data_IF_496673975159
#
_entry.id   IF_496673975159
#
_cell.length_a   1.000
_cell.length_b   1.000
_cell.length_c   1.000
_cell.angle_alpha   90.00
_cell.angle_beta   90.00
_cell.angle_gamma   90.00
#
_symmetry.space_group_name_H-M   'P 1'
#
loop_
_entity.id
_entity.type
_entity.pdbx_description
1 polymer ?
#
# COMPACT_ATOMS: atom_id res chain seq x y z
N UNK A 1 70.05 55.83 -14.16
CA UNK A 1 69.06 55.41 -13.19
C UNK A 1 68.33 54.53 -13.95
N UNK A 2 68.86 53.11 -12.93
CA UNK A 2 67.71 51.64 -13.98
C UNK A 2 67.18 51.51 -12.28
N UNK A 3 65.91 51.54 -12.49
CA UNK A 3 64.73 51.36 -12.12
C UNK A 3 64.33 49.73 -12.05
N UNK A 4 64.65 48.47 -11.25
CA UNK A 4 64.25 47.29 -11.53
C UNK A 4 63.46 46.78 -10.99
N UNK A 5 62.21 46.71 -11.08
CA UNK A 5 60.85 46.34 -10.50
C UNK A 5 60.97 45.01 -9.98
N UNK A 6 61.29 44.54 -8.39
CA UNK A 6 60.72 43.01 -8.24
C UNK A 6 59.24 43.19 -7.63
N UNK A 7 58.59 42.01 -8.79
CA UNK A 7 57.02 41.39 -8.72
C UNK A 7 57.36 40.68 -7.78
N UNK A 8 56.35 40.14 -6.59
CA UNK A 8 56.21 39.54 -5.52
C UNK A 8 54.95 38.19 -5.84
N UNK A 9 55.11 37.09 -6.37
CA UNK A 9 54.64 36.05 -6.49
C UNK A 9 53.91 35.47 -5.48
N UNK A 10 52.47 35.68 -5.69
CA UNK A 10 51.61 35.22 -4.35
C UNK A 10 51.16 33.87 -4.62
N UNK A 11 51.57 33.16 -3.65
CA UNK A 11 50.64 31.65 -4.16
C UNK A 11 49.95 31.46 -2.92
N UNK A 12 48.52 31.43 -3.73
CA UNK A 12 47.29 31.24 -2.66
C UNK A 12 47.03 29.56 -2.74
N UNK A 13 47.25 28.49 -1.49
CA UNK A 13 46.68 27.79 -1.59
C UNK A 13 45.74 27.55 -0.97
N UNK A 14 44.58 26.76 -1.83
CA UNK A 14 43.25 26.63 -1.51
C UNK A 14 43.11 25.96 -0.56
N UNK A 15 42.64 25.56 0.49
CA UNK A 15 42.60 24.49 1.28
C UNK A 15 41.03 23.90 1.28
N UNK A 16 40.52 22.75 0.73
CA UNK A 16 39.49 22.14 0.54
C UNK A 16 39.28 21.14 1.75
N UNK A 17 38.58 21.81 2.52
CA UNK A 17 37.79 20.59 3.65
C UNK A 17 36.82 19.67 2.87
N UNK A 18 36.57 18.64 2.67
CA UNK A 18 35.78 17.37 2.42
C UNK A 18 34.53 17.76 3.32
N UNK A 19 33.42 18.38 2.84
CA UNK A 19 32.54 17.90 3.95
C UNK A 19 31.72 17.01 3.42
N UNK A 20 31.61 15.80 4.59
CA UNK A 20 31.33 14.21 4.36
C UNK A 20 29.77 14.12 4.37
N UNK A 21 28.97 14.32 3.14
CA UNK A 21 27.75 14.26 3.03
C UNK A 21 27.37 13.15 3.31
N UNK A 22 27.02 12.88 5.05
CA UNK A 22 26.27 11.63 5.30
C UNK A 22 24.95 11.98 4.96
N UNK A 23 24.19 10.98 4.18
CA UNK A 23 22.70 10.49 3.78
C UNK A 23 22.62 9.64 4.85
N UNK A 24 21.82 10.56 5.75
CA UNK A 24 20.65 10.36 6.69
C UNK A 24 19.68 9.15 5.85
N UNK A 25 19.77 7.72 6.05
CA UNK A 25 19.10 7.27 5.82
C UNK A 25 17.59 7.41 6.12
N UNK A 26 16.40 8.03 5.43
CA UNK A 26 15.57 7.92 6.42
C UNK A 26 14.92 6.05 6.70
N UNK A 27 14.17 6.59 7.84
CA UNK A 27 13.45 4.83 8.36
C UNK A 27 12.49 4.43 6.76
N UNK A 28 12.74 3.23 6.95
CA UNK A 28 12.01 3.06 5.50
C UNK A 28 10.67 2.96 5.97
N UNK A 29 9.86 3.46 4.44
CA UNK A 29 8.39 3.22 5.12
C UNK A 29 7.80 2.02 5.08
N UNK A 30 6.57 2.13 6.06
CA UNK A 30 5.63 0.98 6.05
C UNK A 30 5.35 0.26 4.50
N UNK A 31 5.34 -0.75 4.39
CA UNK A 31 4.75 -1.55 3.14
C UNK A 31 3.33 -1.19 3.22
N UNK A 32 2.45 -0.84 4.19
CA UNK A 32 1.44 -0.42 4.23
C UNK A 32 1.43 0.97 3.31
N UNK A 33 2.12 2.25 2.97
CA UNK A 33 2.26 3.13 1.77
C UNK A 33 2.35 2.48 0.80
N UNK A 34 2.56 1.36 0.25
CA UNK A 34 2.57 0.81 -1.68
C UNK A 34 1.44 0.06 -1.20
N UNK A 35 0.55 -0.48 -0.55
CA UNK A 35 -1.05 -0.96 -0.69
C UNK A 35 -1.84 -0.52 -1.27
N UNK A 36 -2.25 -0.95 -2.28
CA UNK A 36 -3.07 -0.43 -3.21
C UNK A 36 -4.87 -0.10 -2.51
N UNK A 37 -4.85 -1.30 -1.68
CA UNK A 37 -6.01 -0.70 -0.38
C UNK A 37 -5.60 0.16 0.99
N UNK A 38 -6.26 1.15 0.65
CA UNK A 38 -6.23 1.79 2.31
C UNK A 38 -6.88 1.21 3.43
N UNK A 39 -7.64 1.33 2.85
CA UNK A 39 -8.92 0.35 3.65
C UNK A 39 -8.58 -1.43 4.09
N UNK A 40 -7.90 -1.62 5.16
CA UNK A 40 -7.32 -3.39 5.01
C UNK A 40 -8.97 -3.94 6.31
N UNK A 41 -9.34 -5.17 5.70
CA UNK A 41 -10.44 -6.16 6.37
C UNK A 41 -9.57 -6.05 7.39
N UNK A 42 -10.73 -5.98 8.94
CA UNK A 42 -10.11 -6.64 9.85
C UNK A 42 -11.20 -7.07 10.89
N UNK A 43 -10.83 -8.38 11.69
CA UNK A 43 -11.84 -9.12 12.13
C UNK A 43 -12.23 -8.39 13.61
N UNK A 44 -13.95 -7.91 14.06
CA UNK A 44 -14.57 -7.31 14.85
C UNK A 44 -14.89 -6.14 13.82
N UNK A 45 -14.93 -5.96 12.75
CA UNK A 45 -15.45 -4.69 11.61
C UNK A 45 -17.05 -4.96 11.78
N UNK A 46 -18.00 -4.19 12.04
CA UNK A 46 -18.98 -4.21 11.28
C UNK A 46 -19.81 -4.48 10.14
N UNK A 47 -20.49 -4.95 9.63
CA UNK A 47 -21.17 -5.14 8.17
C UNK A 47 -20.64 -3.70 7.51
N UNK A 48 -21.04 -2.37 8.01
CA UNK A 48 -21.10 -1.04 7.59
C UNK A 48 -19.78 -0.92 7.30
N UNK A 49 -18.33 -1.13 8.29
CA UNK A 49 -17.38 -0.51 8.41
C UNK A 49 -16.64 -1.41 7.11
N UNK A 50 -17.47 -3.50 7.20
CA UNK A 50 -16.42 -3.69 5.74
C UNK A 50 -16.87 -3.29 4.54
N UNK A 51 -18.12 -2.66 4.85
CA UNK A 51 -19.17 -2.33 3.10
C UNK A 51 -18.01 -0.76 3.07
N UNK A 52 -17.64 -0.38 3.78
CA UNK A 52 -17.07 0.97 3.57
C UNK A 52 -15.59 0.44 3.00
N UNK A 53 -15.27 -0.82 4.10
CA UNK A 53 -13.49 -1.00 3.51
C UNK A 53 -13.10 -1.50 2.27
N UNK A 54 -14.31 -1.79 1.82
CA UNK A 54 -14.56 -2.61 0.20
C UNK A 54 -14.87 -2.08 -0.73
N UNK A 55 -15.41 -0.76 -0.69
CA UNK A 55 -16.54 0.29 -1.28
C UNK A 55 -17.28 -0.22 -2.39
N UNK A 56 -18.02 -1.36 -2.11
CA UNK A 56 -18.92 -2.22 -2.64
C UNK A 56 -19.99 -3.06 -1.41
N UNK A 57 -21.26 -3.09 -2.15
CA UNK A 57 -22.40 -3.19 -0.92
C UNK A 57 -21.78 -4.72 -0.68
N UNK A 58 -22.50 -5.45 -0.08
CA UNK A 58 -22.30 -6.75 0.84
C UNK A 58 -24.08 -6.96 0.58
N UNK A 59 -24.01 -8.39 -0.21
CA UNK A 59 -25.07 -9.07 -0.71
C UNK A 59 -25.45 -9.93 0.06
N UNK A 60 -26.39 -10.17 1.04
CA UNK A 60 -26.58 -12.04 1.86
C UNK A 60 -26.89 -12.98 1.18
N UNK A 61 -25.71 -14.12 1.36
CA UNK A 61 -25.74 -15.20 1.15
C UNK A 61 -26.95 -16.11 1.92
N UNK A 62 -26.34 -16.28 3.39
CA UNK A 62 -27.08 -17.60 4.20
C UNK A 62 -26.75 -17.19 5.35
N UNK A 63 -27.42 -17.50 6.30
CA UNK A 63 -27.10 -17.63 7.71
C UNK A 63 -28.43 -17.75 8.67
N UNK A 64 -28.04 -17.56 10.28
CA UNK A 64 -29.14 -16.79 11.01
C UNK A 64 -28.81 -15.51 11.45
N UNK A 65 -29.83 -15.01 12.09
CA UNK A 65 -29.55 -13.49 12.82
C UNK A 65 -28.57 -13.82 13.76
N UNK A 66 -27.22 -13.23 13.08
CA UNK A 66 -26.02 -13.17 14.22
C UNK A 66 -25.06 -14.17 13.70
N UNK A 67 -25.59 -14.85 12.57
CA UNK A 67 -24.36 -15.65 12.19
C UNK A 67 -24.62 -16.00 10.37
N UNK A 68 -24.21 -14.81 10.12
CA UNK A 68 -24.49 -14.61 8.51
C UNK A 68 -22.90 -14.47 7.36
N UNK A 69 -23.07 -14.89 6.27
CA UNK A 69 -22.54 -15.27 5.68
C UNK A 69 -22.89 -14.03 4.23
N UNK A 70 -21.84 -13.02 3.97
CA UNK A 70 -22.30 -12.26 3.13
C UNK A 70 -21.20 -12.47 1.89
N UNK A 71 -21.73 -11.64 0.97
CA UNK A 71 -20.75 -11.49 -0.36
C UNK A 71 -20.58 -10.24 -0.91
N UNK A 72 -19.32 -9.87 -1.39
CA UNK A 72 -19.20 -9.23 -2.33
C UNK A 72 -18.40 -9.42 -3.76
N UNK A 73 -18.73 -9.18 -5.27
CA UNK A 73 -18.25 -9.43 -6.11
C UNK A 73 -17.49 -8.31 -6.75
N UNK A 74 -16.10 -8.35 -6.43
CA UNK A 74 -14.96 -7.53 -7.02
C UNK A 74 -14.62 -7.31 -7.64
N UNK A 75 -14.72 -6.56 -9.00
CA UNK A 75 -14.09 -6.46 -10.00
C UNK A 75 -12.60 -6.33 -9.84
N UNK A 76 -11.81 -7.53 -10.09
CA UNK A 76 -10.07 -6.92 -10.29
C UNK A 76 -9.61 -7.38 -11.39
N UNK A 77 -8.39 -6.25 -11.64
CA UNK A 77 -8.16 -6.71 -13.18
C UNK A 77 -7.07 -5.17 -13.64
N UNK A 78 -6.79 -5.52 -14.57
CA UNK A 78 -5.72 -4.11 -15.06
C UNK A 78 -5.32 -4.00 -16.72
N UNK A 79 -6.21 -2.87 -17.08
CA UNK A 79 -6.14 -2.32 -18.40
C UNK A 79 -6.91 -3.79 -19.75
N UNK A 80 -6.74 -4.93 -19.75
CA UNK A 80 -6.98 -5.57 -20.59
C UNK A 80 -6.92 -7.19 -20.00
N UNK A 81 -7.18 -7.43 -18.52
CA UNK A 81 -7.85 -8.27 -17.80
C UNK A 81 -8.41 -8.10 -16.58
N UNK A 82 -10.02 -8.96 -16.58
CA UNK A 82 -10.76 -8.11 -15.54
C UNK A 82 -11.64 -9.66 -15.14
N UNK A 83 -11.62 -9.95 -13.76
CA UNK A 83 -12.09 -10.77 -13.57
C UNK A 83 -13.05 -10.25 -12.47
N UNK A 84 -14.04 -10.84 -11.98
CA UNK A 84 -14.86 -11.16 -10.81
C UNK A 84 -14.09 -12.02 -9.76
N UNK A 85 -14.23 -11.27 -8.82
CA UNK A 85 -13.61 -12.16 -7.64
C UNK A 85 -14.35 -12.02 -6.44
N UNK A 86 -15.12 -12.91 -6.53
CA UNK A 86 -16.25 -13.56 -5.35
C UNK A 86 -15.27 -13.49 -4.08
N UNK A 87 -15.79 -12.62 -2.65
CA UNK A 87 -15.42 -12.51 -1.79
C UNK A 87 -16.66 -13.06 -0.48
N UNK A 88 -16.52 -14.52 0.13
CA UNK A 88 -17.16 -14.24 1.17
C UNK A 88 -17.22 -13.74 2.05
N UNK A 89 -17.69 -13.27 2.84
CA UNK A 89 -17.73 -12.98 4.52
C UNK A 89 -18.57 -13.41 5.35
N UNK A 90 -17.80 -13.67 6.82
CA UNK A 90 -18.50 -14.44 7.77
C UNK A 90 -18.69 -13.62 8.86
N UNK A 91 -19.85 -13.37 9.30
CA UNK A 91 -20.27 -12.33 10.48
C UNK A 91 -20.91 -13.47 11.77
N UNK A 92 -20.47 -12.89 12.62
CA UNK A 92 -20.74 -14.14 14.19
C UNK A 92 -20.91 -12.55 15.20
N UNK A 93 -21.97 -12.14 15.58
CA UNK A 93 -22.95 -11.19 16.41
C UNK A 93 -22.67 -10.09 15.85
N UNK A 94 -22.76 -9.99 14.42
CA UNK A 94 -22.73 -8.56 13.69
C UNK A 94 -21.04 -8.07 13.50
N UNK A 95 -20.30 -9.15 14.05
CA UNK A 95 -18.20 -8.93 13.57
C UNK A 95 -18.02 -9.62 12.61
N UNK A 96 -17.26 -9.55 12.15
CA UNK A 96 -16.50 -9.84 10.59
C UNK A 96 -15.49 -11.07 11.52
N UNK A 97 -15.90 -12.16 10.92
CA UNK A 97 -14.86 -13.39 11.72
C UNK A 97 -13.98 -14.02 11.17
N UNK A 98 -14.29 -14.20 9.47
CA UNK A 98 -13.44 -15.03 8.40
C UNK A 98 -13.86 -13.98 7.65
N UNK A 99 -13.08 -14.27 6.34
CA UNK A 99 -13.09 -14.04 4.70
C UNK A 99 -12.68 -14.70 3.44
N UNK A 100 -13.40 -15.31 2.57
CA UNK A 100 -12.63 -15.83 2.29
C UNK A 100 -13.18 -15.50 0.61
N UNK A 101 -12.13 -15.31 -0.23
CA UNK A 101 -12.03 -15.41 -1.64
C UNK A 101 -12.46 -16.35 -2.57
N UNK A 102 -13.47 -16.59 -3.07
CA UNK A 102 -13.33 -17.69 -4.18
C UNK A 102 -13.30 -17.13 -5.55
N UNK A 103 -11.63 -17.51 -6.03
CA UNK A 103 -11.35 -17.61 -8.03
C UNK A 103 -11.73 -18.15 -8.40
N UNK A 104 -13.31 -17.62 -8.74
CA UNK A 104 -14.46 -18.14 -9.54
C UNK A 104 -13.81 -18.42 -10.77
N UNK A 105 -14.12 -19.62 -11.10
CA UNK A 105 -14.26 -20.74 -12.10
C UNK A 105 -12.53 -20.72 -12.62
N UNK A 106 -12.30 -21.79 -12.47
CA UNK A 106 -11.67 -22.78 -13.32
C UNK A 106 -10.48 -22.26 -14.28
N UNK A 107 -9.46 -20.94 -13.92
CA UNK A 107 -8.85 -20.41 -14.40
C UNK A 107 -7.30 -21.16 -14.73
N UNK A 108 -7.07 -22.11 -13.76
CA UNK A 108 -6.18 -23.10 -14.07
C UNK A 108 -6.08 -24.41 -14.97
N UNK A 109 -7.66 -24.71 -15.44
CA UNK A 109 -7.77 -25.86 -16.07
C UNK A 109 -8.91 -25.34 -17.32
N UNK A 110 -8.60 -24.94 -17.93
CA UNK A 110 -9.06 -24.30 -19.47
C UNK A 110 -7.87 -24.57 -20.02
#
# INVERSE_FOLDING_TARGET
MKLVLFAPLVAIALVHTPVDARAERLPPSPFTTTLSNHTPLVFGMSVEDATDALGQPLSYVSGRPGDEIFLVIRNVGARWSFRDDPLYLQFRGGRLTGWKADWSRNWMWR
#
